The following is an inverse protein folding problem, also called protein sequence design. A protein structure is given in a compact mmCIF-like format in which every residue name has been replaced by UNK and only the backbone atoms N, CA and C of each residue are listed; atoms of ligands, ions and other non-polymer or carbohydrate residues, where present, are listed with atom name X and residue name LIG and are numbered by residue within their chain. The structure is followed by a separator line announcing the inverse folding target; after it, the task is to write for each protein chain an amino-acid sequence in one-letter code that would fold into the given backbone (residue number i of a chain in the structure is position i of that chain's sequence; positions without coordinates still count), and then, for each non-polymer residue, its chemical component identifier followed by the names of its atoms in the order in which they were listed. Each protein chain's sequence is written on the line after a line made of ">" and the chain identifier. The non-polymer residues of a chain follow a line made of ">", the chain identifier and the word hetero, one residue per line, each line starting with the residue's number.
data_IF_356208178611
#
_entry.id   IF_356208178611
#
_cell.length_a   1.000
_cell.length_b   1.000
_cell.length_c   1.000
_cell.angle_alpha   90.00
_cell.angle_beta   90.00
_cell.angle_gamma   90.00
#
_symmetry.space_group_name_H-M   'P 1'
#
loop_
_entity.id
_entity.type
_entity.pdbx_description
1 polymer ?
#
# COMPACT_ATOMS: atom_id res chain seq x y z
N UNK A 1 -21.71 11.51 -2.71
CA UNK A 1 -21.52 12.60 -1.39
C UNK A 1 -21.34 12.12 -0.77
N UNK A 2 -20.22 12.37 0.86
CA UNK A 2 -20.55 12.08 1.67
C UNK A 2 -21.28 12.84 2.52
N UNK A 3 -22.17 11.96 4.07
CA UNK A 3 -22.33 12.56 5.12
C UNK A 3 -22.96 11.31 6.14
N UNK A 4 -21.56 10.84 6.79
CA UNK A 4 -22.33 10.15 8.56
C UNK A 4 -20.80 10.46 8.95
N UNK A 5 -21.11 10.78 9.86
CA UNK A 5 -19.98 11.18 11.41
C UNK A 5 -19.12 9.67 11.68
N UNK A 6 -18.00 9.26 10.87
CA UNK A 6 -17.13 8.37 11.65
C UNK A 6 -16.92 7.50 10.04
N UNK A 7 -17.54 8.20 8.99
CA UNK A 7 -17.38 7.75 7.77
C UNK A 7 -16.30 8.09 6.77
N UNK A 8 -15.19 6.96 6.52
CA UNK A 8 -14.26 6.70 5.67
C UNK A 8 -14.83 6.32 4.48
N UNK A 9 -14.57 7.75 3.46
CA UNK A 9 -14.78 8.01 2.15
C UNK A 9 -13.75 8.04 1.07
N UNK A 10 -13.26 6.60 0.42
CA UNK A 10 -11.91 6.68 -0.42
C UNK A 10 -12.97 6.49 -2.49
N UNK A 11 -11.87 7.06 -2.61
CA UNK A 11 -12.41 7.04 -3.98
C UNK A 11 -11.47 6.11 -4.89
N UNK A 12 -12.14 5.12 -5.62
CA UNK A 12 -11.35 3.84 -6.33
C UNK A 12 -10.18 4.26 -7.00
N UNK A 13 -10.08 5.31 -7.92
CA UNK A 13 -8.89 5.65 -8.89
C UNK A 13 -7.64 6.18 -7.80
N UNK A 14 -8.39 6.68 -6.38
CA UNK A 14 -7.44 7.75 -5.15
C UNK A 14 -6.52 5.97 -4.70
N UNK A 15 -7.61 4.82 -4.35
CA UNK A 15 -7.28 3.46 -3.67
C UNK A 15 -6.03 3.04 -5.03
N UNK A 16 -6.48 3.00 -6.14
CA UNK A 16 -5.51 2.51 -7.04
C UNK A 16 -4.43 3.00 -7.32
N UNK A 17 -4.16 4.32 -7.23
CA UNK A 17 -3.08 5.10 -7.42
C UNK A 17 -1.95 5.49 -6.12
N UNK A 18 -2.76 5.03 -4.74
CA UNK A 18 -1.97 5.10 -3.87
C UNK A 18 -1.07 3.79 -3.70
N UNK A 19 -1.93 2.62 -4.03
CA UNK A 19 -1.21 1.11 -4.23
C UNK A 19 0.00 0.76 -5.60
N UNK A 20 0.31 1.96 -6.51
CA UNK A 20 1.25 2.33 -7.41
C UNK A 20 2.34 2.77 -6.78
N UNK A 21 2.27 4.17 -6.05
CA UNK A 21 3.11 5.33 -5.59
C UNK A 21 3.83 4.19 -4.34
N UNK A 22 3.33 3.93 -3.62
CA UNK A 22 3.41 3.02 -2.48
C UNK A 22 4.60 1.48 -3.18
N UNK A 23 3.99 1.04 -4.35
CA UNK A 23 5.36 0.15 -4.72
C UNK A 23 6.44 0.72 -5.21
N UNK A 24 6.36 1.67 -5.93
CA UNK A 24 7.35 2.42 -6.60
C UNK A 24 8.29 2.89 -5.75
N UNK A 25 7.75 3.73 -4.60
CA UNK A 25 8.47 3.53 -3.41
C UNK A 25 9.21 2.80 -2.80
N UNK A 26 8.36 1.75 -2.75
CA UNK A 26 9.46 0.23 -2.20
C UNK A 26 10.57 -0.26 -3.09
N UNK A 27 10.10 0.03 -4.58
CA UNK A 27 10.99 -0.17 -5.47
C UNK A 27 12.10 0.80 -5.23
N UNK A 28 11.87 2.14 -5.75
CA UNK A 28 13.21 3.28 -5.48
C UNK A 28 13.81 3.25 -4.45
N UNK A 29 13.38 2.76 -2.51
CA UNK A 29 14.29 2.45 -1.72
C UNK A 29 15.05 1.07 -2.37
N UNK A 30 14.59 0.05 -2.74
CA UNK A 30 15.26 -0.88 -3.40
C UNK A 30 16.37 -0.56 -3.98
N UNK A 31 16.20 0.34 -5.40
CA UNK A 31 17.71 0.73 -5.89
C UNK A 31 18.65 1.61 -4.56
N UNK A 32 18.15 2.42 -3.89
CA UNK A 32 18.90 2.96 -3.12
C UNK A 32 19.19 2.56 -1.95
N UNK A 33 19.34 0.88 -1.58
CA UNK A 33 19.64 0.15 -0.57
C UNK A 33 20.90 0.25 -0.74
N UNK A 34 22.03 0.39 0.78
CA UNK A 34 23.34 0.80 0.56
C UNK A 34 24.05 -0.90 0.62
N UNK A 35 25.02 -0.67 -0.85
CA UNK A 35 26.03 -1.66 -1.07
C UNK A 35 26.66 -2.46 -0.03
N UNK A 36 26.40 -3.95 0.05
CA UNK A 36 27.41 -4.25 1.12
C UNK A 36 28.95 -4.19 0.71
N UNK A 37 29.19 -3.96 0.02
CA UNK A 37 30.80 -3.22 -0.26
C UNK A 37 30.85 -1.85 0.80
N UNK A 38 29.97 -0.87 0.61
CA UNK A 38 30.02 0.22 1.84
C UNK A 38 30.40 -0.32 3.21
N UNK A 39 29.68 -0.99 3.51
CA UNK A 39 29.75 -1.98 5.30
C UNK A 39 31.50 -2.22 5.06
N UNK A 40 31.92 -2.52 4.37
CA UNK A 40 33.36 -3.57 4.23
C UNK A 40 34.13 -2.40 4.23
N UNK A 41 33.94 -1.01 3.43
CA UNK A 41 35.33 -0.35 3.57
C UNK A 41 35.97 0.42 4.57
N UNK A 42 35.43 0.31 5.72
CA UNK A 42 35.75 0.63 6.82
C UNK A 42 36.68 -0.69 7.94
N UNK A 43 36.57 -2.32 7.33
CA UNK A 43 36.63 -2.51 8.12
C UNK A 43 38.69 -2.75 8.26
N UNK A 44 39.05 -2.97 9.37
CA UNK A 44 40.43 -3.60 10.08
C UNK A 44 41.08 -4.10 8.99
N UNK A 45 42.21 -3.75 8.50
CA UNK A 45 43.23 -2.55 9.58
C UNK A 45 43.29 -1.71 8.54
N UNK A 46 41.94 -0.93 7.34
CA UNK A 46 41.59 0.68 6.95
C UNK A 46 41.53 1.42 7.57
N UNK A 47 40.45 1.44 8.78
CA UNK A 47 40.31 2.26 10.08
C UNK A 47 40.23 1.61 11.34
N UNK A 48 40.46 2.43 12.38
CA UNK A 48 40.25 2.15 14.00
C UNK A 48 39.79 0.96 14.28
N UNK A 49 39.53 -0.03 15.28
CA UNK A 49 38.57 -0.86 15.30
C UNK A 49 37.88 -0.67 15.90
N UNK A 50 37.16 0.39 16.60
CA UNK A 50 35.91 1.47 17.16
C UNK A 50 34.88 2.07 15.73
N UNK A 51 35.68 2.85 14.90
CA UNK A 51 35.06 3.06 13.78
C UNK A 51 34.99 1.63 12.48
N UNK A 52 35.52 0.85 12.88
CA UNK A 52 34.89 -0.47 11.89
C UNK A 52 34.21 -0.91 12.80
N UNK A 53 34.04 -1.12 14.02
CA UNK A 53 32.84 -1.46 14.45
C UNK A 53 31.79 -1.11 14.44
N UNK A 54 31.49 0.38 14.71
CA UNK A 54 30.49 1.81 14.87
C UNK A 54 29.70 1.56 13.22
N UNK A 55 30.57 1.49 12.14
CA UNK A 55 30.36 1.35 10.69
C UNK A 55 29.33 0.12 10.55
N UNK A 56 29.88 -1.15 11.17
CA UNK A 56 29.38 -2.47 10.93
C UNK A 56 28.03 -2.27 11.52
N UNK A 57 27.94 -2.11 12.86
CA UNK A 57 26.35 -1.77 13.97
C UNK A 57 25.69 -1.00 13.17
N UNK A 58 26.00 0.31 12.47
CA UNK A 58 25.60 1.48 11.36
C UNK A 58 24.83 0.67 10.18
N UNK A 59 25.93 -0.18 9.02
CA UNK A 59 25.35 -0.97 8.12
C UNK A 59 24.10 -1.98 8.69
N UNK A 60 24.58 -2.64 9.34
CA UNK A 60 23.49 -3.57 9.57
C UNK A 60 22.32 -3.05 10.20
N UNK A 61 21.80 -2.27 11.33
CA UNK A 61 20.80 -1.30 11.36
C UNK A 61 20.07 -0.57 9.96
N UNK A 62 20.51 0.02 9.31
CA UNK A 62 20.68 0.62 7.82
C UNK A 62 19.77 -1.10 6.75
N UNK A 63 20.10 -1.79 7.20
CA UNK A 63 19.77 -2.86 5.93
C UNK A 63 18.57 -3.24 6.75
N UNK A 64 18.47 -3.58 7.82
CA UNK A 64 17.12 -4.21 8.67
C UNK A 64 16.27 -3.15 8.76
N UNK A 65 15.99 -1.53 8.77
CA UNK A 65 15.02 -0.76 8.39
C UNK A 65 14.55 -0.39 7.22
N UNK A 66 16.00 -0.60 6.28
CA UNK A 66 15.52 -1.22 4.79
C UNK A 66 14.34 -1.92 4.79
N UNK A 67 14.78 -2.88 4.64
CA UNK A 67 14.46 -4.54 4.78
C UNK A 67 12.26 -4.51 5.24
N UNK A 68 12.15 -3.77 6.54
CA UNK A 68 10.94 -4.04 7.10
C UNK A 68 10.05 -2.66 6.47
N UNK A 69 10.88 -1.29 5.96
CA UNK A 69 10.29 -0.37 5.33
C UNK A 69 9.77 -0.79 4.08
N UNK A 70 10.65 -1.82 3.10
CA UNK A 70 9.95 -2.38 1.80
C UNK A 70 9.04 -2.99 1.86
N UNK A 71 9.28 -4.08 3.13
CA UNK A 71 8.03 -5.48 3.29
C UNK A 71 6.92 -4.63 3.69
N UNK A 72 6.50 -3.38 4.53
CA UNK A 72 5.57 -2.68 4.99
C UNK A 72 4.73 -1.96 3.94
N UNK A 73 5.70 -1.38 2.82
CA UNK A 73 5.33 -0.63 1.19
C UNK A 73 4.35 -1.57 0.44
N UNK A 74 5.17 -2.36 0.41
CA UNK A 74 4.77 -3.50 -0.43
C UNK A 74 3.32 -4.20 0.25
N UNK A 75 3.26 -4.38 1.05
CA UNK A 75 2.11 -4.80 2.26
C UNK A 75 0.76 -4.28 2.35
N UNK A 76 0.88 -2.83 2.63
CA UNK A 76 0.42 -1.98 2.38
C UNK A 76 -0.24 -1.73 1.21
N UNK A 77 0.36 -1.78 -0.85
CA UNK A 77 -0.04 -1.79 -1.50
C UNK A 77 -0.63 -2.74 -1.73
N UNK A 78 -0.62 -3.75 -1.52
CA UNK A 78 -1.37 -5.01 -1.74
C UNK A 78 -2.46 -5.01 -1.45
N UNK A 79 -2.85 -4.37 -0.07
CA UNK A 79 -3.94 -3.88 0.96
C UNK A 79 -4.83 -3.41 0.49
N UNK A 80 -4.16 -1.97 0.16
CA UNK A 80 -5.44 -1.42 -0.98
C UNK A 80 -5.58 -1.75 -2.36
N UNK A 81 -4.84 -2.04 -2.89
CA UNK A 81 -5.33 -3.06 -4.44
C UNK A 81 -5.98 -4.21 -3.79
N UNK A 82 -6.22 -4.72 -2.88
CA UNK A 82 -7.52 -5.88 -2.64
C UNK A 82 -8.66 -5.15 -2.31
N UNK A 83 -8.07 -4.52 -1.29
CA UNK A 83 -9.22 -3.22 -1.15
C UNK A 83 -10.15 -2.61 -2.09
N UNK A 84 -9.46 -1.96 -3.12
CA UNK A 84 -10.14 -1.21 -4.16
C UNK A 84 -10.73 -2.13 -5.07
N UNK A 85 -10.30 -3.34 -5.33
CA UNK A 85 -11.28 -4.29 -6.41
C UNK A 85 -12.30 -4.60 -5.67
N UNK A 86 -12.23 -5.55 -4.06
CA UNK A 86 -13.40 -5.22 -3.80
C UNK A 86 -14.89 -4.48 -3.74
N UNK A 87 -13.77 -2.96 -3.59
CA UNK A 87 -15.01 -1.89 -4.03
C UNK A 87 -15.48 -1.99 -4.95
N UNK A 88 -14.93 -2.26 -5.85
CA UNK A 88 -15.04 -2.10 -7.84
C UNK A 88 -16.28 -3.31 -7.87
N UNK A 89 -16.14 -4.11 -6.74
CA UNK A 89 -17.13 -5.16 -6.94
C UNK A 89 -18.41 -5.07 -6.73
N UNK A 90 -18.51 -4.41 -5.51
CA UNK A 90 -19.32 -4.02 -4.86
C UNK A 90 -20.15 -2.56 -5.69
N UNK A 91 -19.48 -1.83 -6.21
CA UNK A 91 -20.16 -0.97 -7.32
C UNK A 91 -20.41 -1.45 -8.59
N UNK A 92 -20.35 -2.34 -8.87
CA UNK A 92 -21.10 -3.40 -10.08
C UNK A 92 -22.27 -3.75 -9.68
N UNK A 93 -21.73 -4.39 -8.28
CA UNK A 93 -23.52 -5.17 -7.99
C UNK A 93 -24.67 -4.54 -7.32
N UNK A 94 -24.42 -2.95 -7.15
CA UNK A 94 -25.03 -2.72 -6.62
C UNK A 94 -25.62 -1.91 -7.78
N UNK A 95 -25.25 -1.48 -9.07
CA UNK A 95 -25.32 -0.77 -10.48
C UNK A 95 -26.35 -2.15 -10.98
N UNK A 96 -25.91 -3.44 -10.81
CA UNK A 96 -26.63 -4.75 -11.39
C UNK A 96 -27.90 -4.59 -11.19
N UNK A 97 -28.15 -4.35 -9.47
CA UNK A 97 -29.17 -4.64 -8.65
C UNK A 97 -30.23 -3.48 -9.03
N UNK A 98 -29.80 -2.11 -9.01
CA UNK A 98 -30.21 -0.98 -9.63
C UNK A 98 -30.94 -0.72 -11.45
N UNK A 99 -30.50 -1.59 -12.17
CA UNK A 99 -30.26 -1.49 -13.33
C UNK A 99 -31.90 -3.12 -13.46
N UNK A 100 -31.54 -3.74 -12.75
CA UNK A 100 -32.56 -4.99 -12.70
C UNK A 100 -33.46 -4.23 -12.10
N UNK A 101 -33.18 -3.59 -10.22
CA UNK A 101 -35.07 -2.78 -10.52
C UNK A 101 -35.59 -2.24 -11.28
N UNK A 102 -34.62 -1.18 -12.18
CA UNK A 102 -35.34 -0.55 -13.59
C UNK A 102 -35.76 -0.92 -14.58
N UNK A 103 -35.11 -1.85 -14.82
CA UNK A 103 -35.42 -3.15 -16.13
C UNK A 103 -36.88 -4.13 -15.98
N UNK A 104 -36.87 -4.73 -14.65
CA UNK A 104 -37.87 -5.72 -14.23
C UNK A 104 -38.59 -5.29 -13.04
N UNK A 105 -38.37 -3.66 -12.60
CA UNK A 105 -39.30 -3.58 -11.17
C UNK A 105 -40.69 -3.30 -11.63
N UNK A 106 -41.72 -3.71 -11.38
CA UNK A 106 -43.15 -3.44 -11.28
C UNK A 106 -43.54 -2.43 -10.43
N UNK A 107 -43.82 -1.38 -10.37
CA UNK A 107 -44.93 -0.62 -9.78
C UNK A 107 -46.04 -0.63 -9.08
N UNK A 108 -45.85 -1.11 -7.49
CA UNK A 108 -47.46 -1.42 -6.87
C UNK A 108 -47.92 -0.62 -6.28
N UNK A 109 -48.65 0.01 -6.54
CA UNK A 109 -48.92 1.26 -5.58
C UNK A 109 -49.38 1.10 -4.38
N UNK A 110 -49.38 1.97 -3.37
CA UNK A 110 -49.89 1.47 -1.60
C UNK A 110 -50.89 1.59 -1.45
N UNK A 111 -51.71 1.25 -2.23
CA UNK A 111 -53.23 1.16 -2.10
C UNK A 111 -53.48 -1.05 -2.57
N UNK A 112 -52.37 -1.41 -3.35
CA UNK A 112 -52.96 -2.67 -3.87
C UNK A 112 -51.92 -3.60 -3.52
N UNK A 113 -51.14 -3.24 -1.91
CA UNK A 113 -50.36 -3.90 -1.23
C UNK A 113 -51.04 -4.31 -0.13
#
# INVERSE_FOLDING_TARGET
>A
MSTGPGGFSARAESIDGSSHLLNELAGLLYAGRMDGENATQCRVPRSHPQVAEAVEDFARYAQDQYGDLVALLSALSTRLRSTGNAYVQADASARRAMDDLLDNGRYVAPEDR
#
